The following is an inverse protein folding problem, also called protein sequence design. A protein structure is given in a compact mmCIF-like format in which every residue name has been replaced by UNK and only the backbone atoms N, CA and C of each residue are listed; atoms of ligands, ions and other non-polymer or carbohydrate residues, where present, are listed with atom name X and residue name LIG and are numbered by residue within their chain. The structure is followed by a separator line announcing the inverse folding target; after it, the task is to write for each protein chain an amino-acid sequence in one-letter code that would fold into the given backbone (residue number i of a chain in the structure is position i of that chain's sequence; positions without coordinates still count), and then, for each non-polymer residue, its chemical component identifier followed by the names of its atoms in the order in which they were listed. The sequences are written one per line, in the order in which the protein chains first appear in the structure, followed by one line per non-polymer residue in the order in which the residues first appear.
data_IF_759931869865
#
_entry.id   IF_759931869865
#
_cell.length_a   1.000
_cell.length_b   1.000
_cell.length_c   1.000
_cell.angle_alpha   90.00
_cell.angle_beta   90.00
_cell.angle_gamma   90.00
#
_symmetry.space_group_name_H-M   'P 1'
#
loop_
_entity.id
_entity.type
_entity.pdbx_description
1 polymer ?
#
# COMPACT_ATOMS: atom_id res chain seq x y z
N UNK A 1 42.97 13.45 4.51
CA UNK A 1 43.04 14.38 5.21
C UNK A 1 44.36 15.51 4.76
N UNK A 2 45.49 14.43 4.55
CA UNK A 2 46.72 15.42 3.86
C UNK A 2 46.74 15.90 2.61
N UNK A 3 46.40 14.64 1.63
CA UNK A 3 46.14 14.95 0.53
C UNK A 3 44.93 16.17 -0.20
N UNK A 4 44.49 16.66 0.91
CA UNK A 4 43.56 17.52 1.04
C UNK A 4 43.80 18.79 1.72
N UNK A 5 44.64 18.80 2.01
CA UNK A 5 45.44 19.94 3.16
C UNK A 5 46.19 21.12 1.31
N UNK A 6 47.12 19.33 0.85
CA UNK A 6 47.96 19.70 -0.41
C UNK A 6 47.50 20.78 -1.30
N UNK A 7 46.06 20.03 -1.35
CA UNK A 7 45.08 20.50 -2.79
C UNK A 7 44.72 21.80 -2.58
N UNK A 8 44.47 22.26 -1.26
CA UNK A 8 43.94 23.69 -1.03
C UNK A 8 44.93 24.47 -0.25
N UNK A 9 46.39 24.36 -0.41
CA UNK A 9 47.45 25.00 0.75
C UNK A 9 47.09 26.82 -0.04
N UNK A 10 47.06 26.57 -0.91
CA UNK A 10 47.37 27.81 -1.69
C UNK A 10 46.24 29.32 -1.51
N UNK A 11 44.31 28.57 -1.71
CA UNK A 11 43.11 29.24 -1.45
C UNK A 11 43.42 30.65 -0.17
N UNK A 12 42.89 30.87 -0.01
CA UNK A 12 42.35 31.59 1.09
C UNK A 12 40.94 31.84 1.70
N UNK A 13 40.22 30.79 2.85
CA UNK A 13 41.18 30.56 3.96
C UNK A 13 42.10 29.09 3.77
N UNK A 14 43.11 28.67 4.25
CA UNK A 14 43.80 27.58 3.69
C UNK A 14 43.96 26.86 5.31
N UNK A 15 44.08 25.58 5.05
CA UNK A 15 44.58 24.59 6.13
C UNK A 15 45.77 24.13 6.18
N UNK A 16 46.35 25.46 7.12
CA UNK A 16 47.99 25.06 7.53
C UNK A 16 48.66 23.46 7.52
N UNK A 17 48.06 22.55 8.42
CA UNK A 17 48.59 21.15 8.66
C UNK A 17 47.57 20.59 9.61
N UNK A 18 47.29 19.38 9.53
CA UNK A 18 46.53 18.47 9.89
C UNK A 18 46.37 18.86 11.71
N UNK A 19 46.95 19.00 12.04
CA UNK A 19 46.87 19.73 13.64
C UNK A 19 46.12 20.49 13.75
N UNK A 20 46.17 21.97 12.89
CA UNK A 20 44.74 22.50 12.55
C UNK A 20 43.60 22.43 12.77
N UNK A 21 43.35 21.53 11.57
CA UNK A 21 42.40 20.84 11.22
C UNK A 21 41.58 19.91 12.38
N UNK A 22 42.91 19.42 13.08
CA UNK A 22 42.00 18.46 14.19
C UNK A 22 41.54 19.61 15.25
N UNK A 23 42.31 20.65 15.29
CA UNK A 23 41.72 21.40 16.37
C UNK A 23 40.80 21.92 15.96
N UNK A 24 40.44 22.72 14.73
CA UNK A 24 39.35 23.18 14.82
C UNK A 24 38.07 22.71 14.53
N UNK A 25 37.93 20.78 14.07
CA UNK A 25 37.24 19.71 14.39
C UNK A 25 36.86 19.88 15.46
N UNK A 26 37.96 20.07 16.40
CA UNK A 26 37.86 19.36 18.21
C UNK A 26 36.74 20.26 18.27
N UNK A 27 36.51 21.91 18.20
CA UNK A 27 36.05 22.72 18.82
C UNK A 27 35.04 22.70 18.00
N UNK A 28 34.68 22.41 16.77
CA UNK A 28 33.48 21.75 15.99
C UNK A 28 32.84 20.63 16.95
N UNK A 29 33.16 19.84 17.45
CA UNK A 29 33.17 18.44 18.23
C UNK A 29 32.42 18.58 19.55
N UNK A 30 33.29 19.57 20.26
CA UNK A 30 32.88 20.05 22.00
C UNK A 30 31.59 20.96 21.59
N UNK A 31 31.75 21.95 20.80
CA UNK A 31 30.40 22.44 20.45
C UNK A 31 29.19 21.93 20.45
N UNK A 32 29.38 20.82 19.79
CA UNK A 32 28.10 19.65 19.58
C UNK A 32 27.77 18.63 20.63
N UNK A 33 28.64 18.32 21.32
CA UNK A 33 28.47 17.68 22.49
C UNK A 33 28.27 18.72 23.53
N UNK A 34 28.25 19.47 23.80
CA UNK A 34 28.04 20.56 25.02
C UNK A 34 26.69 20.99 24.36
N UNK A 35 26.02 21.47 23.59
CA UNK A 35 25.17 22.20 22.75
C UNK A 35 23.63 21.71 23.69
N UNK A 36 23.39 20.22 23.64
CA UNK A 36 22.89 19.70 24.27
C UNK A 36 21.97 20.39 25.47
N UNK A 37 23.01 20.57 26.75
CA UNK A 37 22.97 20.93 27.60
C UNK A 37 22.55 21.99 28.02
N UNK A 38 23.61 23.71 26.87
CA UNK A 38 22.92 24.67 27.07
C UNK A 38 21.71 24.94 26.50
N UNK A 39 21.28 24.46 25.38
CA UNK A 39 19.60 24.21 24.80
C UNK A 39 19.03 23.87 25.93
N UNK A 40 18.72 22.78 26.86
CA UNK A 40 17.99 22.78 27.89
C UNK A 40 18.05 23.80 28.68
N UNK A 41 19.12 23.82 28.80
CA UNK A 41 18.97 25.23 30.05
C UNK A 41 18.56 26.03 30.04
N UNK A 42 18.26 26.81 28.25
CA UNK A 42 18.21 28.08 27.97
C UNK A 42 16.64 28.02 27.90
N UNK A 43 15.97 26.63 26.96
CA UNK A 43 14.78 26.05 27.15
C UNK A 43 14.29 26.28 28.97
N UNK A 44 14.69 26.13 29.85
CA UNK A 44 14.24 25.86 30.90
C UNK A 44 13.63 27.16 31.28
N UNK A 45 15.03 28.25 31.60
CA UNK A 45 14.80 29.68 31.57
C UNK A 45 13.83 30.15 30.71
N UNK A 46 13.62 30.32 29.66
CA UNK A 46 12.99 30.90 28.63
C UNK A 46 11.58 31.04 28.82
N UNK A 47 11.28 29.42 29.17
CA UNK A 47 9.63 28.93 29.48
C UNK A 47 9.40 29.25 31.20
N UNK A 48 10.40 29.34 31.90
CA UNK A 48 9.96 29.50 33.15
C UNK A 48 10.09 28.00 33.91
N UNK A 49 10.54 26.99 33.58
CA UNK A 49 10.39 25.25 33.94
C UNK A 49 10.84 25.06 35.22
N UNK A 50 10.49 24.21 35.51
CA UNK A 50 10.66 23.64 37.01
C UNK A 50 11.72 23.02 37.34
N UNK A 51 12.63 22.37 36.53
CA UNK A 51 13.71 21.42 36.11
C UNK A 51 13.25 20.14 35.47
N UNK A 52 14.14 18.63 35.44
CA UNK A 52 13.81 17.92 35.07
C UNK A 52 13.54 17.02 35.62
N UNK A 53 12.90 15.62 34.90
CA UNK A 53 12.56 14.17 36.16
C UNK A 53 13.16 12.88 34.82
N UNK A 54 14.17 12.11 35.70
CA UNK A 54 14.55 11.10 34.80
C UNK A 54 13.82 10.19 34.25
N UNK A 55 13.54 9.42 33.23
CA UNK A 55 12.43 8.56 33.12
C UNK A 55 12.82 7.25 31.78
N UNK A 56 12.63 6.20 32.55
CA UNK A 56 13.03 5.34 31.62
C UNK A 56 12.19 4.25 30.86
N UNK A 57 11.66 4.52 29.90
CA UNK A 57 11.02 3.72 29.29
C UNK A 57 11.04 2.05 28.81
N UNK A 58 10.22 1.41 28.91
CA UNK A 58 10.33 -0.23 28.61
C UNK A 58 9.28 -0.91 28.17
N UNK A 59 9.42 -1.82 27.81
CA UNK A 59 8.16 -3.21 27.79
C UNK A 59 8.70 -4.60 27.81
N UNK A 60 8.05 -5.43 28.33
CA UNK A 60 8.40 -6.70 28.47
C UNK A 60 8.69 -7.43 27.67
N UNK A 61 8.39 -7.25 26.01
CA UNK A 61 9.28 -8.06 25.12
C UNK A 61 9.52 -7.04 23.92
N UNK A 62 10.46 -6.33 23.13
CA UNK A 62 9.83 -5.51 22.25
C UNK A 62 10.20 -5.96 20.54
N UNK A 63 10.28 -7.79 21.00
CA UNK A 63 9.59 -8.64 19.80
C UNK A 63 8.23 -8.89 19.61
N UNK A 64 6.97 -8.51 20.69
CA UNK A 64 5.93 -8.60 20.53
C UNK A 64 5.26 -7.34 20.98
N UNK A 65 6.13 -6.15 20.98
CA UNK A 65 5.19 -4.74 20.65
C UNK A 65 6.29 -3.41 20.91
N UNK A 66 5.82 -2.32 21.12
CA UNK A 66 6.92 -1.14 20.80
C UNK A 66 6.00 0.00 21.42
N UNK A 67 7.12 1.19 22.20
CA UNK A 67 6.75 2.37 22.70
C UNK A 67 7.11 3.29 22.16
N UNK A 68 6.09 4.20 21.63
CA UNK A 68 6.49 5.82 21.62
C UNK A 68 6.32 6.33 22.09
N UNK A 69 6.86 7.81 22.17
CA UNK A 69 6.99 8.68 23.35
C UNK A 69 7.06 10.01 22.69
N UNK A 70 5.98 11.01 22.29
CA UNK A 70 5.48 12.15 21.61
C UNK A 70 5.39 11.43 20.10
N UNK A 71 5.04 10.66 19.85
CA UNK A 71 5.05 10.18 18.45
C UNK A 71 6.14 9.61 18.17
N UNK A 72 7.45 9.34 18.76
CA UNK A 72 8.97 8.47 17.93
C UNK A 72 8.92 7.20 18.89
N UNK A 73 8.67 6.68 18.08
CA UNK A 73 9.37 5.07 18.61
C UNK A 73 10.84 5.03 18.98
N UNK A 74 10.81 4.45 20.21
CA UNK A 74 11.76 4.18 21.52
C UNK A 74 12.29 3.10 21.38
N UNK A 75 13.57 2.98 21.56
CA UNK A 75 14.36 1.71 21.89
C UNK A 75 14.03 0.98 23.07
N UNK A 76 13.78 0.04 23.68
CA UNK A 76 13.40 -0.65 24.60
C UNK A 76 14.60 -0.09 26.12
N UNK A 77 14.33 0.01 27.28
CA UNK A 77 15.00 0.63 28.27
C UNK A 77 15.76 1.99 27.87
N UNK A 78 14.84 2.28 26.88
CA UNK A 78 15.73 3.80 26.82
C UNK A 78 15.48 4.63 28.06
N UNK A 79 16.45 5.90 28.27
CA UNK A 79 16.29 6.69 29.05
C UNK A 79 16.52 8.26 28.92
N UNK A 80 15.58 9.28 29.28
CA UNK A 80 16.00 10.39 29.19
C UNK A 80 15.23 11.14 29.79
N UNK A 81 15.21 12.77 29.75
CA UNK A 81 15.03 14.10 31.38
C UNK A 81 13.99 14.33 30.65
N UNK A 82 12.96 14.69 31.01
CA UNK A 82 12.23 15.19 30.76
C UNK A 82 11.66 16.56 31.86
N UNK A 83 11.18 17.66 31.09
CA UNK A 83 10.80 19.03 31.70
C UNK A 83 9.50 18.10 33.19
N UNK A 84 9.74 19.07 34.62
CA UNK A 84 8.48 18.58 35.22
C UNK A 84 7.28 19.73 34.57
N UNK A 85 6.32 18.96 35.10
CA UNK A 85 4.67 19.49 35.05
C UNK A 85 4.53 19.81 33.44
N UNK A 86 5.00 19.33 32.54
CA UNK A 86 4.84 19.23 30.96
C UNK A 86 4.51 17.94 30.83
N UNK A 87 3.12 17.82 30.75
CA UNK A 87 2.94 16.17 30.13
C UNK A 87 3.41 15.89 28.91
N UNK A 88 3.78 14.35 28.64
CA UNK A 88 4.35 13.53 27.83
C UNK A 88 3.11 12.56 27.11
N UNK A 89 3.19 12.59 26.07
CA UNK A 89 2.43 11.77 25.67
C UNK A 89 2.97 10.32 25.81
N UNK A 90 2.59 9.41 25.52
CA UNK A 90 3.09 7.93 25.60
C UNK A 90 1.99 6.58 25.26
N UNK A 91 2.52 5.94 23.78
CA UNK A 91 1.57 5.21 23.47
C UNK A 91 2.49 3.62 23.13
N UNK A 92 1.55 2.83 23.40
CA UNK A 92 1.99 1.61 23.28
C UNK A 92 1.32 0.69 22.08
N UNK A 93 2.38 0.56 20.93
CA UNK A 93 1.67 -0.27 19.75
C UNK A 93 2.21 -1.68 19.75
N UNK A 94 1.32 -3.09 20.18
CA UNK A 94 1.24 -3.98 20.12
C UNK A 94 1.71 -4.76 18.48
N UNK A 95 2.33 -5.64 18.64
CA UNK A 95 2.57 -6.42 17.03
C UNK A 95 1.46 -7.19 17.32
N UNK A 96 1.28 -7.82 15.74
CA UNK A 96 0.09 -9.11 15.23
C UNK A 96 0.32 -10.39 16.03
N UNK A 97 -0.57 -10.69 16.20
CA UNK A 97 -0.64 -11.43 17.58
C UNK A 97 -0.71 -10.96 18.63
N UNK A 98 -0.38 -10.02 18.78
CA UNK A 98 -0.40 -9.94 20.68
C UNK A 98 -1.24 -8.56 20.83
N UNK A 99 -1.80 -8.11 22.22
CA UNK A 99 -2.15 -7.08 22.52
C UNK A 99 -1.85 -6.64 23.96
N UNK A 100 -1.67 -5.02 23.82
CA UNK A 100 -1.63 -4.46 25.37
C UNK A 100 -2.35 -4.71 26.34
N UNK A 101 -1.71 -4.85 27.57
CA UNK A 101 -2.51 -5.22 29.11
C UNK A 101 -2.47 -4.56 29.38
N UNK A 102 -1.55 -3.15 29.67
CA UNK A 102 -1.61 -2.24 30.88
C UNK A 102 -0.10 -1.73 31.06
N UNK A 103 -0.12 -0.27 31.40
CA UNK A 103 1.31 0.00 31.49
C UNK A 103 1.60 -0.14 32.98
N UNK A 104 2.72 -0.24 33.85
CA UNK A 104 3.33 -0.07 34.66
C UNK A 104 3.45 1.37 34.83
N UNK A 105 3.80 2.17 36.10
CA UNK A 105 4.15 3.36 36.28
C UNK A 105 3.78 4.79 35.80
N UNK A 106 2.43 4.28 35.13
CA UNK A 106 1.34 5.74 34.55
C UNK A 106 0.64 5.33 35.34
N UNK A 107 -0.87 6.45 35.94
CA UNK A 107 -2.35 6.02 36.32
C UNK A 107 -3.60 5.65 35.30
N UNK A 108 -3.22 6.14 34.25
CA UNK A 108 -3.96 5.77 33.43
C UNK A 108 -3.66 4.43 32.75
N UNK A 109 -3.54 3.09 33.41
CA UNK A 109 -2.71 1.68 33.00
C UNK A 109 -3.17 1.08 32.06
N UNK A 110 -4.26 1.58 31.59
CA UNK A 110 -5.42 0.64 30.32
C UNK A 110 -5.39 1.00 28.87
N UNK A 111 -5.65 2.82 28.81
CA UNK A 111 -5.64 3.00 27.60
C UNK A 111 -4.04 3.03 27.10
N UNK A 112 -4.16 2.26 25.62
CA UNK A 112 -2.91 2.10 25.02
C UNK A 112 -2.05 3.71 24.78
N UNK A 113 -2.40 4.71 24.71
CA UNK A 113 -2.09 6.01 24.16
C UNK A 113 -2.79 6.55 25.79
N UNK A 114 -2.07 7.47 26.43
CA UNK A 114 -2.32 8.31 27.44
C UNK A 114 -1.08 9.05 27.72
N UNK A 115 -1.10 9.77 29.10
CA UNK A 115 0.01 10.83 29.31
C UNK A 115 0.55 10.48 30.65
N UNK A 116 1.76 10.58 30.61
CA UNK A 116 2.42 11.08 31.79
C UNK A 116 2.95 12.20 32.59
N UNK A 117 3.13 13.04 33.48
CA UNK A 117 3.51 14.29 33.66
C UNK A 117 4.26 14.39 34.66
N UNK A 118 5.75 14.83 34.29
CA UNK A 118 7.03 14.58 35.11
C UNK A 118 6.83 15.38 36.62
N UNK A 119 7.00 15.08 38.01
CA UNK A 119 6.69 15.77 38.92
C UNK A 119 8.18 15.69 40.26
N UNK A 120 8.54 14.88 39.72
CA UNK A 120 9.71 14.01 40.84
C UNK A 120 10.80 14.53 40.84
N UNK A 121 11.79 15.20 41.79
CA UNK A 121 13.20 15.43 41.81
C UNK A 121 14.45 14.25 41.78
N UNK A 122 14.36 13.58 42.24
CA UNK A 122 15.96 12.56 42.69
C UNK A 122 15.59 11.11 42.14
N UNK A 123 14.77 10.89 41.80
CA UNK A 123 14.57 9.12 41.28
C UNK A 123 14.19 8.82 39.86
N UNK A 124 14.93 8.05 38.90
CA UNK A 124 14.26 7.36 38.02
C UNK A 124 13.11 6.78 38.19
N UNK A 125 11.86 7.19 37.34
CA UNK A 125 11.16 6.61 36.80
C UNK A 125 10.99 5.55 36.05
N UNK A 126 10.32 4.47 36.08
CA UNK A 126 10.28 3.18 35.27
C UNK A 126 8.83 3.27 35.22
N UNK A 127 8.25 3.53 33.27
CA UNK A 127 7.20 3.39 32.55
C UNK A 127 7.39 1.79 32.21
N UNK A 128 6.64 0.86 31.94
CA UNK A 128 7.06 -0.16 31.07
C UNK A 128 5.11 -0.50 30.39
N UNK A 129 5.48 -0.92 29.27
CA UNK A 129 4.07 -1.27 28.45
C UNK A 129 4.29 -2.51 28.69
N UNK A 130 2.65 -3.76 29.04
CA UNK A 130 2.86 -4.76 29.24
C UNK A 130 2.01 -5.57 27.65
N UNK A 131 2.38 -6.33 26.72
CA UNK A 131 1.67 -7.27 26.20
C UNK A 131 2.22 -8.54 26.43
N UNK A 132 0.72 -9.16 25.25
CA UNK A 132 0.49 -10.95 25.58
C UNK A 132 0.37 -10.80 24.32
N UNK A 133 0.39 -12.47 24.24
CA UNK A 133 -0.48 -12.83 23.13
C UNK A 133 -1.37 -13.12 23.02
N UNK A 134 -2.06 -12.62 21.73
CA UNK A 134 -3.77 -12.51 21.53
C UNK A 134 -4.24 -13.31 20.63
N UNK A 135 -5.41 -14.36 20.88
CA UNK A 135 -5.87 -15.28 20.57
C UNK A 135 -6.11 -14.64 19.05
N UNK A 136 -5.96 -14.71 17.80
CA UNK A 136 -6.24 -13.83 16.86
C UNK A 136 -5.63 -15.17 15.16
N UNK A 137 -6.41 -15.07 14.54
CA UNK A 137 -5.87 -16.39 13.77
C UNK A 137 -4.91 -15.56 12.54
N UNK A 138 -3.54 -16.30 12.45
CA UNK A 138 -2.98 -15.82 11.48
C UNK A 138 -2.46 -17.03 10.28
N UNK A 139 -2.65 -15.80 9.28
CA UNK A 139 -2.27 -16.36 8.43
C UNK A 139 -0.74 -16.76 7.70
N UNK A 140 0.15 -18.32 7.57
CA UNK A 140 0.95 -18.61 7.51
C UNK A 140 1.38 -17.75 6.19
N UNK A 141 3.07 -17.00 6.61
CA UNK A 141 3.27 -16.51 5.41
C UNK A 141 4.07 -17.53 4.13
N UNK A 142 4.40 -18.74 3.88
CA UNK A 142 4.16 -19.65 2.96
C UNK A 142 2.98 -21.13 2.87
N UNK A 143 2.46 -20.63 2.20
CA UNK A 143 1.65 -21.77 1.83
C UNK A 143 1.95 -22.66 1.29
N UNK A 144 2.28 -23.49 2.33
CA UNK A 144 2.97 -25.51 1.35
C UNK A 144 1.54 -26.22 1.08
N UNK A 145 0.68 -26.22 1.69
CA UNK A 145 -0.03 -27.25 1.33
C UNK A 145 -2.05 -26.35 1.06
N UNK A 146 -2.77 -27.18 0.81
CA UNK A 146 -3.76 -26.40 0.49
C UNK A 146 -4.72 -26.05 2.10
N UNK A 147 -4.85 -24.89 1.93
CA UNK A 147 -5.49 -23.83 3.13
C UNK A 147 -6.46 -23.27 3.13
N UNK A 148 -7.34 -23.62 3.69
CA UNK A 148 -9.06 -22.88 3.83
C UNK A 148 -9.00 -21.73 4.66
N UNK A 149 -9.24 -20.69 4.39
CA UNK A 149 -9.76 -19.58 5.55
C UNK A 149 -11.21 -19.39 5.45
N UNK A 150 -11.81 -20.09 6.90
CA UNK A 150 -12.86 -19.71 6.87
C UNK A 150 -14.18 -18.88 8.00
N UNK A 151 -14.96 -18.55 7.81
CA UNK A 151 -15.64 -17.44 8.30
C UNK A 151 -15.61 -17.60 10.28
N UNK A 152 -15.31 -18.54 10.70
CA UNK A 152 -14.97 -19.04 12.42
C UNK A 152 -13.72 -18.35 12.54
N UNK A 153 -13.14 -18.44 11.92
CA UNK A 153 -11.33 -17.69 12.44
C UNK A 153 -11.07 -16.22 11.58
N UNK A 154 -12.30 -15.33 11.00
CA UNK A 154 -12.24 -14.71 10.97
C UNK A 154 -12.33 -13.19 11.54
N UNK A 155 -11.36 -12.00 11.62
CA UNK A 155 -10.49 -11.54 10.91
C UNK A 155 -9.13 -12.14 11.22
N UNK A 156 -8.88 -12.35 9.63
CA UNK A 156 -7.21 -13.72 9.82
C UNK A 156 -5.94 -12.35 9.20
N UNK A 157 -5.22 -12.16 10.04
CA UNK A 157 -3.57 -11.24 10.11
C UNK A 157 -2.97 -12.06 9.83
N UNK A 158 -2.00 -10.95 8.44
CA UNK A 158 -0.72 -11.38 7.65
C UNK A 158 -0.14 -10.96 8.50
N UNK A 159 1.27 -11.36 8.56
CA UNK A 159 2.93 -11.24 9.16
C UNK A 159 3.27 -10.13 8.58
N UNK A 160 3.34 -10.21 7.16
CA UNK A 160 4.14 -9.89 6.01
C UNK A 160 3.40 -10.40 5.00
N UNK A 161 3.96 -10.82 3.38
CA UNK A 161 3.64 -10.96 2.38
C UNK A 161 3.45 -13.26 2.82
N UNK A 162 2.22 -13.05 2.61
CA UNK A 162 1.53 -14.75 2.39
C UNK A 162 1.97 -15.08 0.94
N UNK A 163 2.85 -15.68 0.30
CA UNK A 163 3.05 -16.69 -0.64
C UNK A 163 2.56 -17.96 -0.73
N UNK A 164 1.56 -18.32 -1.69
CA UNK A 164 0.90 -19.38 -2.42
C UNK A 164 1.98 -19.68 -2.58
N UNK A 165 2.29 -21.06 -2.57
CA UNK A 165 3.33 -22.10 -3.62
C UNK A 165 2.75 -23.14 -4.74
N UNK A 166 3.56 -22.98 -5.15
CA UNK A 166 3.23 -24.11 -7.19
C UNK A 166 2.35 -25.06 -6.52
N UNK A 167 1.05 -25.26 -6.81
CA UNK A 167 0.39 -26.77 -6.84
C UNK A 167 -0.18 -26.61 -5.59
N UNK A 168 -0.55 -25.23 -4.74
CA UNK A 168 -1.52 -24.81 -3.41
C UNK A 168 -2.52 -24.36 -3.89
N UNK A 169 -3.35 -24.86 -3.36
CA UNK A 169 -4.72 -23.95 -3.15
C UNK A 169 -4.87 -22.55 -1.95
N UNK A 170 -5.11 -21.45 -1.62
CA UNK A 170 -5.67 -21.04 -1.04
C UNK A 170 -6.87 -20.65 -0.98
N UNK A 171 -8.10 -21.49 -0.51
CA UNK A 171 -9.19 -20.99 -0.55
C UNK A 171 -10.02 -20.59 0.54
N UNK A 172 -10.54 -19.43 0.22
CA UNK A 172 -11.15 -18.57 1.59
C UNK A 172 -12.56 -18.21 0.89
N UNK A 173 -13.35 -18.57 2.12
CA UNK A 173 -14.83 -18.59 2.10
C UNK A 173 -15.50 -17.09 2.65
N UNK A 174 -16.93 -16.86 1.87
CA UNK A 174 -17.81 -15.98 1.95
C UNK A 174 -17.61 -15.10 3.19
N UNK A 175 -17.61 -14.27 3.54
CA UNK A 175 -17.90 -12.83 4.37
C UNK A 175 -16.43 -12.99 5.11
N UNK A 176 -15.25 -13.60 5.06
CA UNK A 176 -13.79 -13.70 5.71
C UNK A 176 -13.54 -12.28 5.20
N UNK A 177 -12.53 -11.42 6.73
CA UNK A 177 -12.19 -10.74 6.91
C UNK A 177 -10.47 -11.22 6.22
N UNK A 178 -9.92 -10.25 5.87
CA UNK A 178 -8.23 -10.07 6.08
C UNK A 178 -7.53 -9.28 6.13
N UNK A 179 -6.83 -9.18 7.29
CA UNK A 179 -6.24 -7.70 7.47
C UNK A 179 -4.21 -7.90 7.36
N UNK A 180 -4.08 -6.86 6.30
CA UNK A 180 -2.57 -7.45 5.97
C UNK A 180 -1.84 -6.02 6.01
N UNK A 181 -0.62 -5.83 6.87
CA UNK A 181 0.26 -5.09 7.25
C UNK A 181 0.88 -4.27 6.05
N UNK A 182 1.20 -3.29 6.51
CA UNK A 182 2.23 -2.44 5.42
C UNK A 182 3.18 -3.21 4.46
N UNK A 183 2.53 -2.26 3.34
CA UNK A 183 3.54 -2.96 2.33
C UNK A 183 3.52 -4.73 1.44
N UNK A 184 2.88 -5.61 2.63
CA UNK A 184 2.56 -6.72 2.44
C UNK A 184 1.67 -7.43 1.03
N UNK A 185 1.93 -8.24 0.79
CA UNK A 185 1.78 -8.63 -0.61
C UNK A 185 0.98 -10.06 -0.71
N UNK A 186 -0.15 -10.58 -1.14
CA UNK A 186 -0.13 -11.59 -1.65
C UNK A 186 0.50 -12.01 -2.74
N UNK A 187 0.88 -12.76 -3.22
CA UNK A 187 1.89 -13.52 -4.17
C UNK A 187 1.76 -14.88 -4.28
N UNK A 188 1.14 -15.07 -5.21
CA UNK A 188 0.10 -16.55 -5.85
C UNK A 188 0.88 -17.44 -7.13
N UNK A 189 1.81 -18.48 -6.57
CA UNK A 189 2.25 -19.28 -7.17
C UNK A 189 1.18 -20.46 -7.74
N UNK A 190 0.59 -20.49 -6.74
CA UNK A 190 -0.16 -22.17 -6.87
C UNK A 190 -1.55 -21.80 -7.55
N UNK A 191 -3.07 -21.15 -6.72
CA UNK A 191 -4.14 -20.32 -7.17
C UNK A 191 -4.76 -19.94 -5.79
N UNK A 192 -5.55 -19.32 -6.34
CA UNK A 192 -6.51 -18.74 -5.15
C UNK A 192 -8.02 -19.02 -5.35
N UNK A 193 -9.02 -18.97 -4.45
CA UNK A 193 -10.05 -19.33 -4.77
C UNK A 193 -10.47 -18.85 -3.59
N UNK A 194 -11.44 -17.69 -3.82
CA UNK A 194 -11.90 -16.65 -3.31
C UNK A 194 -13.76 -17.04 -3.24
N UNK A 195 -14.28 -17.37 -3.11
CA UNK A 195 -15.41 -17.50 -2.51
C UNK A 195 -16.67 -16.74 -1.94
N UNK A 196 -16.78 -15.08 -1.85
CA UNK A 196 -17.84 -14.41 -1.59
C UNK A 196 -18.79 -14.50 -1.67
N UNK A 197 -20.05 -14.24 -1.13
CA UNK A 197 -21.15 -13.95 -1.92
C UNK A 197 -21.95 -12.50 -2.01
N UNK A 198 -22.71 -12.05 -2.36
CA UNK A 198 -23.37 -10.79 -2.83
C UNK A 198 -23.76 -10.27 -1.01
N UNK A 199 -24.51 -11.20 -0.30
CA UNK A 199 -24.20 -11.04 1.11
C UNK A 199 -23.32 -11.17 1.91
N UNK A 200 -22.91 -11.86 1.79
CA UNK A 200 -21.14 -12.06 2.39
C UNK A 200 -20.21 -12.18 1.35
N UNK A 201 -19.46 -10.49 1.12
CA UNK A 201 -18.48 -10.58 0.24
C UNK A 201 -17.09 -10.31 1.42
N UNK A 202 -15.72 -11.28 0.96
CA UNK A 202 -14.71 -10.80 1.26
C UNK A 202 -13.89 -9.76 1.37
N UNK A 203 -13.48 -9.53 2.46
CA UNK A 203 -13.03 -7.87 2.37
C UNK A 203 -11.09 -8.18 3.13
N UNK A 204 -10.26 -7.43 1.67
CA UNK A 204 -9.23 -7.38 2.23
C UNK A 204 -8.83 -6.15 2.37
N UNK A 205 -7.69 -5.49 3.29
CA UNK A 205 -7.79 -4.03 4.29
C UNK A 205 -6.58 -4.08 4.97
N UNK A 206 -6.22 -3.11 4.81
CA UNK A 206 -5.25 -2.81 5.91
C UNK A 206 -5.42 -3.14 7.08
N UNK A 207 -4.22 -3.08 7.74
CA UNK A 207 -4.43 -3.85 9.63
C UNK A 207 -4.17 -2.38 9.99
N UNK A 208 -5.29 -1.52 10.45
CA UNK A 208 -4.97 -0.04 11.19
C UNK A 208 -4.12 0.20 12.03
N UNK A 209 -3.78 -1.05 12.81
CA UNK A 209 -3.42 -1.35 14.31
C UNK A 209 -1.59 -1.84 14.23
N UNK A 210 -1.34 -1.35 12.97
CA UNK A 210 -0.18 -1.84 12.41
C UNK A 210 0.65 -0.18 12.46
N UNK A 211 -0.28 1.11 12.72
CA UNK A 211 0.03 2.33 11.95
C UNK A 211 -0.20 3.02 10.43
N UNK A 212 -0.83 1.86 10.18
CA UNK A 212 -0.43 2.44 8.53
C UNK A 212 -2.19 2.04 8.20
N UNK A 213 -2.42 2.88 7.14
CA UNK A 213 -3.82 2.75 6.45
C UNK A 213 -3.95 2.05 4.87
N UNK A 214 -2.30 1.19 4.39
CA UNK A 214 -2.39 0.99 3.14
C UNK A 214 -1.27 -0.26 3.41
N UNK A 215 -2.00 -1.72 2.23
CA UNK A 215 -0.97 -2.89 2.27
C UNK A 215 -0.61 -2.93 0.64
N UNK A 216 0.07 -3.83 0.13
CA UNK A 216 0.92 -4.48 -0.88
C UNK A 216 -0.80 -4.24 -2.27
N UNK A 217 -0.52 -5.43 -2.74
CA UNK A 217 -1.41 -5.89 -4.21
C UNK A 217 -1.21 -7.06 -3.99
N UNK A 218 -2.26 -7.74 -4.94
CA UNK A 218 -2.19 -9.15 -5.32
C UNK A 218 -1.51 -9.84 -6.21
N UNK A 219 -0.55 -10.82 -6.74
CA UNK A 219 0.10 -10.93 -7.60
C UNK A 219 -0.39 -11.85 -7.95
N UNK A 220 -0.38 -12.70 -8.89
CA UNK A 220 -0.94 -13.85 -9.48
C UNK A 220 0.66 -14.29 -10.84
N UNK A 221 1.44 -14.62 -10.23
CA UNK A 221 3.04 -15.08 -10.67
C UNK A 221 3.28 -16.40 -11.17
N UNK A 222 2.44 -16.52 -12.58
CA UNK A 222 2.95 -17.84 -13.10
C UNK A 222 2.19 -18.89 -12.61
N UNK A 223 0.94 -18.55 -12.50
CA UNK A 223 0.44 -19.59 -11.36
C UNK A 223 -0.21 -20.87 -12.20
N UNK A 224 0.38 -22.04 -11.42
CA UNK A 224 0.41 -23.39 -11.89
C UNK A 224 -1.18 -23.77 -11.97
N UNK A 225 -2.65 -22.99 -11.86
CA UNK A 225 -3.92 -23.04 -11.80
C UNK A 225 -4.41 -21.74 -11.85
N UNK A 226 -5.74 -22.21 -12.27
CA UNK A 226 -6.49 -20.82 -12.93
C UNK A 226 -7.12 -20.01 -11.34
N UNK A 227 -6.95 -18.71 -11.22
CA UNK A 227 -7.29 -17.81 -9.82
C UNK A 227 -8.63 -17.59 -9.95
N UNK A 228 -9.25 -17.98 -9.22
CA UNK A 228 -11.24 -17.26 -9.62
C UNK A 228 -11.29 -16.16 -7.82
N UNK A 229 -11.43 -14.97 -8.28
CA UNK A 229 -11.85 -13.62 -7.15
C UNK A 229 -13.20 -13.72 -7.39
N UNK A 230 -13.94 -13.94 -6.26
CA UNK A 230 -15.32 -13.16 -6.76
C UNK A 230 -16.10 -13.00 -5.45
N UNK A 231 -16.84 -11.59 -5.66
CA UNK A 231 -17.10 -10.92 -4.44
C UNK A 231 -16.07 -10.66 -3.65
N UNK A 232 -15.69 -9.85 -3.74
CA UNK A 232 -14.59 -9.36 -2.70
C UNK A 232 -14.40 -7.23 -2.95
N UNK A 233 -14.34 -7.10 -1.72
CA UNK A 233 -14.09 -6.02 -1.24
C UNK A 233 -12.61 -5.52 -1.11
N UNK A 234 -11.73 -5.09 -2.32
CA UNK A 234 -10.48 -5.08 -1.67
C UNK A 234 -10.63 -3.12 -1.30
N UNK A 235 -9.46 -3.09 -0.27
CA UNK A 235 -9.55 -1.73 0.24
C UNK A 235 -8.30 -1.44 0.86
N UNK A 236 -7.71 -0.21 -0.03
CA UNK A 236 -6.20 0.39 0.49
C UNK A 236 -5.26 -0.36 -0.20
N UNK A 237 -5.79 -0.75 -1.24
CA UNK A 237 -4.79 -1.85 -1.51
C UNK A 237 -4.03 -0.61 -2.78
N UNK A 238 -2.36 -1.18 -2.65
CA UNK A 238 -1.31 -0.32 -3.78
C UNK A 238 -0.96 -0.55 -4.58
N UNK A 239 0.18 -0.81 -5.31
CA UNK A 239 0.56 -1.11 -6.65
C UNK A 239 2.28 -1.38 -6.18
N UNK A 240 2.74 -1.98 -6.95
CA UNK A 240 4.56 -2.12 -7.49
C UNK A 240 4.97 -0.52 -7.97
N UNK A 241 5.50 -0.39 -7.29
CA UNK A 241 6.59 1.52 -7.88
C UNK A 241 7.17 1.56 -8.82
N UNK A 242 8.27 -0.15 -9.01
CA UNK A 242 9.64 -0.26 -8.98
C UNK A 242 9.59 -1.39 -10.41
N UNK A 243 8.27 -2.35 -10.46
CA UNK A 243 8.17 -3.26 -11.64
C UNK A 243 7.19 -3.13 -12.55
N UNK A 244 6.67 -3.21 -13.93
CA UNK A 244 5.91 -2.58 -14.64
C UNK A 244 5.13 -3.70 -14.89
N UNK A 245 5.58 -4.71 -14.34
CA UNK A 245 4.60 -6.04 -14.63
C UNK A 245 3.70 -6.55 -13.49
N UNK A 246 3.58 -5.48 -12.18
CA UNK A 246 3.13 -5.60 -11.00
C UNK A 246 2.63 -4.49 -10.62
N UNK A 247 1.54 -3.66 -11.83
CA UNK A 247 1.14 -2.55 -10.99
C UNK A 247 -0.09 -2.11 -10.88
N UNK A 248 -0.70 -3.28 -10.89
CA UNK A 248 -2.59 -2.84 -10.37
C UNK A 248 -2.58 -3.50 -8.61
N UNK A 249 -2.99 -3.14 -8.21
CA UNK A 249 -3.89 -3.98 -6.72
C UNK A 249 -4.42 -5.28 -7.44
N UNK A 250 -5.16 -5.68 -8.39
CA UNK A 250 -5.18 -7.20 -8.75
C UNK A 250 -4.05 -6.99 -10.17
N UNK A 251 -2.69 -7.45 -9.78
CA UNK A 251 -1.66 -7.95 -11.17
C UNK A 251 -1.92 -9.36 -11.60
N UNK A 252 -1.80 -9.94 -12.59
CA UNK A 252 -1.14 -10.99 -13.12
C UNK A 252 -0.42 -11.33 -14.29
N UNK A 253 0.75 -12.37 -14.14
CA UNK A 253 1.59 -12.40 -15.11
C UNK A 253 1.90 -14.05 -15.87
N UNK A 254 1.32 -14.23 -16.68
CA UNK A 254 1.37 -15.53 -17.44
C UNK A 254 0.18 -16.47 -16.50
N UNK A 255 -1.12 -16.60 -16.22
CA UNK A 255 -1.55 -17.12 -15.25
C UNK A 255 -3.37 -16.91 -16.01
N UNK A 256 -4.04 -17.62 -15.69
CA UNK A 256 -5.50 -17.84 -15.81
C UNK A 256 -6.35 -16.84 -14.97
N UNK A 257 -7.55 -15.80 -15.20
CA UNK A 257 -7.75 -15.33 -13.99
C UNK A 257 -9.18 -15.15 -14.22
N UNK A 258 -10.28 -15.23 -13.02
CA UNK A 258 -11.45 -15.29 -13.09
C UNK A 258 -11.63 -13.73 -11.77
N UNK A 259 -12.02 -12.63 -12.61
CA UNK A 259 -12.59 -11.32 -11.58
C UNK A 259 -13.92 -11.42 -11.69
N UNK A 260 -14.97 -11.52 -10.34
CA UNK A 260 -15.82 -11.42 -10.34
C UNK A 260 -16.90 -10.76 -9.46
N UNK A 261 -17.16 -9.93 -9.65
CA UNK A 261 -18.16 -9.10 -8.92
C UNK A 261 -16.88 -8.22 -7.20
N UNK A 262 -16.17 -7.67 -7.75
CA UNK A 262 -15.08 -7.31 -6.93
C UNK A 262 -15.42 -6.04 -7.41
N UNK A 263 -15.28 -5.08 -5.57
CA UNK A 263 -14.96 -3.07 -5.91
C UNK A 263 -13.90 -3.12 -5.82
N UNK A 264 -13.20 -2.53 -5.78
CA UNK A 264 -12.03 -1.81 -5.75
C UNK A 264 -11.94 -0.20 -6.58
N UNK A 265 -12.19 1.07 -5.69
CA UNK A 265 -12.79 2.46 -5.13
C UNK A 265 -11.25 3.30 -4.90
N UNK A 266 -10.08 2.72 -4.43
CA UNK A 266 -9.30 3.53 -3.48
C UNK A 266 -7.96 3.14 -3.94
N UNK A 267 -7.65 2.41 -4.70
CA UNK A 267 -6.53 1.73 -5.40
C UNK A 267 -5.79 2.87 -6.63
N UNK A 268 -4.38 2.94 -6.04
CA UNK A 268 -3.43 3.59 -7.19
C UNK A 268 -3.71 3.29 -8.97
N UNK A 269 -4.11 1.96 -9.25
CA UNK A 269 -4.22 1.04 -10.10
C UNK A 269 -5.33 -0.18 -9.79
N UNK A 270 -6.34 0.08 -10.48
CA UNK A 270 -7.19 -0.94 -10.07
C UNK A 270 -6.90 -2.85 -10.14
N UNK A 271 -6.73 -2.90 -11.92
CA UNK A 271 -6.15 -4.12 -12.49
C UNK A 271 -5.52 -4.22 -13.67
N UNK A 272 -4.70 -4.64 -13.83
CA UNK A 272 -3.40 -4.77 -14.46
C UNK A 272 -3.13 -6.44 -14.97
N UNK A 273 -3.00 -7.07 -16.19
CA UNK A 273 -3.01 -8.22 -16.67
C UNK A 273 -1.83 -8.14 -17.63
N UNK A 274 -0.89 -9.58 -17.59
CA UNK A 274 0.00 -9.33 -18.94
C UNK A 274 -0.30 -11.19 -18.81
N UNK A 275 -0.18 -11.52 -20.04
CA UNK A 275 -0.39 -13.06 -20.93
C UNK A 275 -1.72 -13.72 -20.14
N UNK A 276 -1.92 -14.87 -20.46
CA UNK A 276 -2.98 -15.57 -20.13
C UNK A 276 -4.40 -15.67 -20.72
N UNK A 277 -5.69 -16.03 -19.93
CA UNK A 277 -6.95 -15.96 -20.14
C UNK A 277 -7.32 -15.79 -19.05
N UNK A 278 -8.24 -14.46 -19.34
CA UNK A 278 -8.77 -13.77 -18.33
C UNK A 278 -10.39 -12.87 -18.25
N UNK A 279 -11.09 -13.31 -17.78
CA UNK A 279 -12.39 -12.70 -17.27
C UNK A 279 -12.70 -11.88 -16.35
N UNK A 280 -13.15 -10.58 -16.72
CA UNK A 280 -13.27 -9.09 -15.90
C UNK A 280 -14.71 -9.66 -15.90
N UNK A 281 -16.02 -9.67 -14.88
CA UNK A 281 -17.16 -9.56 -14.83
C UNK A 281 -17.62 -8.66 -14.04
N UNK A 282 -18.78 -8.01 -14.09
CA UNK A 282 -19.43 -7.71 -12.81
C UNK A 282 -18.95 -6.62 -11.58
N UNK A 283 -17.95 -6.05 -12.17
CA UNK A 283 -17.05 -5.44 -11.39
C UNK A 283 -17.15 -4.04 -11.07
N UNK A 284 -17.31 -3.33 -9.80
CA UNK A 284 -16.78 -1.83 -9.80
C UNK A 284 -15.57 -1.04 -9.25
N UNK A 285 -15.27 -0.54 -10.16
CA UNK A 285 -13.75 -0.28 -9.97
C UNK A 285 -13.49 1.66 -10.66
N UNK A 286 -12.58 2.27 -9.31
CA UNK A 286 -12.69 3.54 -9.84
C UNK A 286 -10.96 3.72 -9.14
N UNK A 287 -10.18 4.42 -9.63
CA UNK A 287 -9.01 5.79 -8.84
C UNK A 287 -9.15 7.11 -9.38
N UNK A 288 -8.67 7.71 -8.16
CA UNK A 288 -8.18 9.07 -8.63
C UNK A 288 -6.97 9.93 -8.72
N UNK A 289 -5.84 8.62 -9.15
CA UNK A 289 -4.61 8.32 -9.58
C UNK A 289 -4.29 8.37 -10.84
N UNK A 290 -2.94 8.74 -11.81
CA UNK A 290 -3.12 8.42 -13.24
C UNK A 290 -2.89 6.73 -13.14
N UNK A 291 -3.83 5.96 -13.81
CA UNK A 291 -3.81 4.84 -14.39
C UNK A 291 -5.08 4.53 -15.43
N UNK A 292 -5.15 3.22 -15.57
CA UNK A 292 -6.16 2.83 -16.65
C UNK A 292 -6.95 2.31 -15.57
N UNK A 293 -8.10 1.59 -15.49
CA UNK A 293 -8.90 1.02 -14.50
C UNK A 293 -8.71 -0.66 -14.63
N UNK A 294 -8.55 -0.88 -15.81
CA UNK A 294 -8.62 -2.46 -16.84
C UNK A 294 -7.12 -2.27 -17.47
N UNK A 295 -6.33 -2.78 -17.76
CA UNK A 295 -4.94 -3.17 -18.30
C UNK A 295 -4.89 -4.49 -18.48
N UNK A 296 -5.23 -4.92 -19.73
CA UNK A 296 -4.68 -6.12 -20.37
C UNK A 296 -3.52 -6.01 -21.48
N UNK A 297 -2.95 -6.86 -21.27
CA UNK A 297 -1.67 -7.29 -22.44
C UNK A 297 -1.25 -8.22 -22.94
N UNK A 298 -0.86 -8.79 -23.96
CA UNK A 298 -0.12 -9.89 -24.48
C UNK A 298 -1.57 -11.17 -24.29
N UNK A 299 -2.61 -11.32 -23.72
CA UNK A 299 -3.97 -12.18 -23.20
C UNK A 299 -3.89 -12.93 -24.69
N UNK A 300 -3.98 -14.06 -24.55
CA UNK A 300 -4.66 -15.10 -25.63
C UNK A 300 -6.27 -14.93 -25.66
N UNK A 301 -6.90 -14.58 -24.58
CA UNK A 301 -8.20 -14.30 -24.53
C UNK A 301 -8.55 -13.13 -23.41
N UNK A 302 -9.03 -12.38 -23.53
CA UNK A 302 -9.87 -11.22 -22.64
C UNK A 302 -11.23 -10.84 -23.02
N UNK A 303 -12.43 -11.04 -21.75
CA UNK A 303 -13.44 -10.88 -21.36
C UNK A 303 -13.54 -9.90 -20.34
N UNK A 304 -14.34 -8.03 -20.58
CA UNK A 304 -14.37 -7.20 -19.69
C UNK A 304 -15.97 -7.21 -19.89
N UNK A 305 -16.77 -7.54 -18.83
CA UNK A 305 -18.31 -7.28 -19.08
C UNK A 305 -19.21 -7.05 -17.41
N UNK A 306 -20.31 -6.33 -18.47
CA UNK A 306 -21.05 -5.40 -17.16
C UNK A 306 -20.47 -4.80 -15.65
N UNK A 307 -19.17 -4.11 -15.86
CA UNK A 307 -18.55 -3.75 -15.06
C UNK A 307 -19.02 -2.08 -14.94
N UNK A 308 -19.32 -1.82 -13.65
CA UNK A 308 -19.42 0.07 -13.65
C UNK A 308 -17.80 0.35 -13.15
N UNK A 309 -17.19 1.41 -14.27
CA UNK A 309 -16.06 2.00 -14.11
C UNK A 309 -16.39 3.60 -14.39
N UNK A 310 -15.82 4.00 -13.33
CA UNK A 310 -16.03 5.55 -12.79
C UNK A 310 -14.65 6.23 -12.96
N UNK A 311 -14.06 7.01 -13.99
CA UNK A 311 -12.72 7.77 -14.34
C UNK A 311 -12.71 8.90 -13.39
N UNK A 312 -12.14 9.65 -13.43
CA UNK A 312 -11.32 10.55 -13.26
C UNK A 312 -10.63 12.00 -13.91
N UNK A 313 -10.29 12.95 -12.86
CA UNK A 313 -9.65 14.18 -13.72
C UNK A 313 -8.27 13.83 -14.66
N UNK A 314 -7.59 12.91 -14.42
CA UNK A 314 -5.99 12.51 -14.61
C UNK A 314 -5.69 12.20 -16.13
N UNK A 315 -4.44 12.59 -16.38
CA UNK A 315 -4.54 12.36 -17.81
C UNK A 315 -4.08 10.87 -17.85
N UNK A 316 -3.75 10.61 -18.96
CA UNK A 316 -3.57 9.00 -19.44
C UNK A 316 -4.09 8.44 -18.44
N UNK A 317 -5.42 7.86 -18.83
CA UNK A 317 -6.19 7.25 -17.59
C UNK A 317 -7.73 6.90 -18.72
N UNK A 318 -7.42 5.46 -19.00
CA UNK A 318 -8.54 4.85 -20.07
C UNK A 318 -8.93 3.93 -18.91
N UNK A 319 -10.38 3.40 -19.54
CA UNK A 319 -11.37 2.68 -18.61
C UNK A 319 -10.87 1.35 -18.81
N UNK A 320 -10.71 0.95 -20.22
CA UNK A 320 -10.31 -0.37 -20.72
C UNK A 320 -9.06 0.17 -21.21
N UNK A 321 -7.94 -0.60 -21.30
CA UNK A 321 -6.99 -0.33 -21.79
C UNK A 321 -7.02 -2.22 -22.45
N UNK A 322 -6.90 -2.40 -23.74
CA UNK A 322 -6.57 -3.74 -24.08
C UNK A 322 -5.20 -3.71 -25.25
N UNK A 323 -4.02 -4.08 -24.69
CA UNK A 323 -2.65 -4.40 -26.05
C UNK A 323 -2.76 -5.29 -26.13
N UNK A 324 -2.72 -5.65 -27.88
CA UNK A 324 -2.17 -6.72 -28.15
C UNK A 324 -2.53 -7.95 -27.67
N UNK A 325 -4.00 -8.47 -27.68
CA UNK A 325 -4.63 -9.65 -27.22
C UNK A 325 -5.23 -10.31 -28.31
N UNK A 326 -5.34 -11.53 -28.50
CA UNK A 326 -5.10 -12.55 -29.42
C UNK A 326 -6.17 -12.37 -29.96
N UNK A 327 -7.58 -12.66 -28.76
CA UNK A 327 -9.33 -12.37 -29.06
C UNK A 327 -9.59 -11.64 -27.82
N UNK A 328 -10.74 -10.80 -28.13
CA UNK A 328 -11.32 -10.25 -26.96
C UNK A 328 -12.48 -9.68 -26.94
N UNK A 329 -13.47 -9.52 -25.99
CA UNK A 329 -14.99 -8.95 -26.09
C UNK A 329 -14.50 -8.11 -24.43
N UNK A 330 -15.89 -6.66 -25.44
CA UNK A 330 -15.70 -5.29 -23.71
C UNK A 330 -17.40 -5.33 -24.13
N UNK A 331 -17.96 -5.64 -23.75
CA UNK A 331 -19.23 -6.00 -23.17
C UNK A 331 -20.16 -5.11 -22.34
N UNK A 332 -21.22 -4.44 -22.39
CA UNK A 332 -22.12 -4.03 -21.98
C UNK A 332 -21.39 -3.55 -20.49
N UNK A 333 -20.52 -2.85 -20.45
CA UNK A 333 -19.80 -1.75 -19.52
C UNK A 333 -20.04 -0.93 -19.53
N UNK A 334 -20.67 0.42 -18.55
CA UNK A 334 -21.19 1.55 -17.95
C UNK A 334 -19.76 2.23 -17.24
N UNK A 335 -19.33 2.90 -18.28
CA UNK A 335 -18.30 3.60 -18.54
C UNK A 335 -18.08 5.27 -18.63
N UNK A 336 -18.13 5.90 -17.22
CA UNK A 336 -18.45 7.59 -16.91
C UNK A 336 -17.16 8.00 -16.56
N UNK A 337 -16.95 9.38 -16.89
CA UNK A 337 -16.54 10.69 -16.14
C UNK A 337 -15.21 10.37 -16.18
N UNK A 338 -14.64 10.45 -17.70
CA UNK A 338 -12.89 10.34 -17.31
C UNK A 338 -12.79 11.97 -18.27
N UNK A 339 -11.79 12.84 -17.70
CA UNK A 339 -12.22 14.05 -17.95
C UNK A 339 -10.62 14.44 -18.37
N UNK A 340 -9.47 13.08 -18.00
CA UNK A 340 -8.01 14.28 -18.47
C UNK A 340 -7.99 13.72 -19.30
N UNK A 341 -6.50 14.60 -20.02
CA UNK A 341 -6.24 14.22 -21.52
C UNK A 341 -5.86 12.90 -22.16
N UNK A 342 -5.54 12.29 -22.88
CA UNK A 342 -5.44 10.97 -23.80
C UNK A 342 -6.26 9.87 -22.49
N UNK A 343 -7.02 10.36 -22.34
CA UNK A 343 -8.36 9.25 -21.59
C UNK A 343 -9.68 8.96 -22.19
N UNK A 344 -9.06 7.78 -23.00
CA UNK A 344 -10.27 7.01 -23.90
C UNK A 344 -11.16 6.21 -22.46
N UNK A 345 -12.39 5.84 -23.26
CA UNK A 345 -13.11 5.16 -22.43
C UNK A 345 -12.94 3.67 -23.36
N UNK A 346 -12.41 3.23 -24.07
CA UNK A 346 -11.96 2.22 -24.25
C UNK A 346 -10.80 2.17 -25.44
N UNK A 347 -9.61 1.78 -24.87
CA UNK A 347 -8.37 1.73 -26.07
C UNK A 347 -8.19 0.31 -26.25
N UNK A 348 -7.92 0.18 -27.84
CA UNK A 348 -7.10 -0.97 -28.18
C UNK A 348 -5.91 -0.70 -28.74
N UNK A 349 -5.14 -0.77 -28.22
CA UNK A 349 -3.51 -0.67 -28.41
C UNK A 349 -2.42 -2.20 -29.13
N UNK A 350 -1.32 -1.47 -29.74
CA UNK A 350 -0.39 -2.46 -29.63
C UNK A 350 -0.99 -3.68 -30.74
N UNK A 351 -1.78 -3.66 -31.42
CA UNK A 351 -2.17 -4.50 -32.56
C UNK A 351 -3.05 -5.97 -31.99
N UNK A 352 -3.88 -5.47 -30.77
CA UNK A 352 -4.98 -6.12 -30.33
C UNK A 352 -6.11 -6.78 -31.43
N UNK A 353 -6.27 -8.09 -31.74
CA UNK A 353 -6.59 -8.93 -32.61
C UNK A 353 -8.35 -9.15 -32.32
N UNK A 354 -9.03 -9.05 -33.23
CA UNK A 354 -10.52 -9.72 -33.17
C UNK A 354 -11.43 -9.30 -31.81
N UNK A 355 -11.26 -8.26 -31.63
CA UNK A 355 -12.14 -7.46 -30.61
C UNK A 355 -13.49 -6.95 -30.93
N UNK A 356 -13.97 -7.94 -30.14
CA UNK A 356 -15.77 -7.19 -30.13
C UNK A 356 -16.29 -6.23 -29.07
N UNK A 357 -16.63 -5.57 -29.62
CA UNK A 357 -16.81 -4.09 -28.38
C UNK A 357 -18.48 -3.85 -28.76
N UNK A 358 -19.07 -4.62 -27.52
CA UNK A 358 -21.31 -4.56 -28.06
C UNK A 358 -21.38 -3.75 -26.81
N UNK A 359 -22.72 -3.05 -26.67
CA UNK A 359 -23.29 -2.64 -25.61
C UNK A 359 -23.43 -2.08 -24.75
N UNK A 360 -22.05 -1.41 -25.36
CA UNK A 360 -21.15 -0.76 -23.71
C UNK A 360 -22.09 1.09 -23.91
N UNK A 361 -22.24 0.94 -22.86
CA UNK A 361 -22.72 2.99 -22.44
C UNK A 361 -21.50 3.31 -22.13
N UNK A 362 -21.06 4.72 -22.82
CA UNK A 362 -19.69 5.02 -22.41
C UNK A 362 -19.97 7.08 -22.28
N UNK A 363 -19.83 7.70 -21.43
CA UNK A 363 -20.52 8.57 -21.22
C UNK A 363 -19.21 9.58 -20.41
N UNK A 364 -19.24 11.03 -20.84
CA UNK A 364 -18.26 12.19 -20.80
C UNK A 364 -16.38 11.92 -20.46
N UNK A 365 -16.40 11.17 -21.88
CA UNK A 365 -14.92 10.57 -22.03
C UNK A 365 -14.42 12.48 -22.57
N UNK A 366 -13.10 12.98 -22.04
CA UNK A 366 -12.84 14.09 -22.73
C UNK A 366 -11.97 13.97 -23.91
N UNK A 367 -11.15 12.80 -24.46
CA UNK A 367 -10.73 12.35 -25.56
C UNK A 367 -11.84 11.60 -26.38
N UNK A 368 -11.22 10.33 -26.87
CA UNK A 368 -12.56 9.18 -27.50
C UNK A 368 -13.39 8.40 -26.60
N UNK A 369 -14.38 8.25 -27.30
CA UNK A 369 -15.15 7.18 -26.20
C UNK A 369 -14.71 5.61 -26.73
N UNK A 370 -13.96 5.20 -27.67
CA UNK A 370 -13.37 4.18 -28.60
C UNK A 370 -12.23 4.22 -29.11
N UNK A 371 -11.13 3.85 -29.01
CA UNK A 371 -9.61 4.33 -29.84
C UNK A 371 -9.49 2.55 -30.44
N UNK A 372 -9.20 2.55 -31.87
CA UNK A 372 -8.62 1.56 -32.01
C UNK A 372 -7.27 1.69 -33.12
N UNK A 373 -6.28 1.02 -32.43
CA UNK A 373 -5.25 2.87 -32.83
C UNK A 373 -4.56 1.10 -33.23
N UNK A 374 -3.09 1.52 -34.00
CA UNK A 374 -1.56 0.79 -33.58
C UNK A 374 -1.66 -0.91 -34.64
N UNK A 375 -2.10 -1.23 -35.44
CA UNK A 375 -2.87 -2.14 -36.40
C UNK A 375 -3.77 -3.12 -35.68
N UNK A 376 -4.59 -2.34 -34.40
CA UNK A 376 -5.66 -3.25 -33.82
C UNK A 376 -7.02 -3.62 -34.63
N UNK A 377 -7.46 -4.80 -34.27
CA UNK A 377 -8.96 -4.88 -35.44
C UNK A 377 -10.35 -5.20 -34.56
N UNK A 378 -11.12 -4.54 -34.83
CA UNK A 378 -12.12 -4.46 -33.63
C UNK A 378 -13.85 -4.45 -34.87
N UNK A 379 -14.93 -5.35 -34.28
CA UNK A 379 -16.12 -5.06 -34.71
C UNK A 379 -16.63 -4.91 -33.46
N UNK A 380 -17.38 -3.68 -33.56
CA UNK A 380 -18.11 -2.55 -32.65
C UNK A 380 -19.73 -1.94 -33.62
N UNK A 381 -20.33 -2.43 -32.74
CA UNK A 381 -21.60 -2.75 -32.85
C UNK A 381 -22.76 -2.39 -31.53
N UNK A 382 -23.76 -1.53 -31.19
CA UNK A 382 -24.83 -1.50 -30.09
C UNK A 382 -23.95 -0.47 -29.02
N UNK A 383 -23.20 0.14 -28.89
CA UNK A 383 -22.40 1.12 -27.89
C UNK A 383 -23.24 2.32 -28.05
N UNK A 384 -23.82 2.74 -26.51
CA UNK A 384 -23.90 4.33 -26.58
C UNK A 384 -23.17 4.78 -25.93
N UNK A 385 -22.55 5.96 -27.10
CA UNK A 385 -20.96 7.00 -26.49
C UNK A 385 -21.62 8.66 -26.60
N UNK A 386 -22.00 9.33 -25.19
CA UNK A 386 -22.34 10.29 -25.29
C UNK A 386 -21.70 11.40 -24.63
N UNK A 387 -21.27 12.48 -25.06
CA UNK A 387 -20.94 13.88 -24.65
C UNK A 387 -19.21 12.95 -24.63
N UNK A 388 -18.31 12.41 -25.47
CA UNK A 388 -17.41 12.36 -25.35
C UNK A 388 -16.52 13.30 -26.47
N UNK A 389 -15.37 13.96 -26.71
CA UNK A 389 -14.88 14.67 -27.35
C UNK A 389 -14.75 14.19 -28.96
N UNK A 390 -14.65 12.48 -28.80
CA UNK A 390 -14.67 11.96 -30.15
C UNK A 390 -15.27 10.89 -29.71
N UNK A 391 -16.73 10.84 -30.69
CA UNK A 391 -17.21 9.18 -30.13
C UNK A 391 -16.28 7.70 -30.87
N UNK A 392 -15.76 8.10 -31.88
CA UNK A 392 -14.65 6.81 -31.89
C UNK A 392 -13.31 7.49 -33.38
N UNK A 393 -12.21 6.79 -32.42
CA UNK A 393 -11.24 7.13 -33.06
C UNK A 393 -10.44 6.18 -33.85
N UNK A 394 -9.94 6.06 -34.66
CA UNK A 394 -9.23 5.04 -35.66
C UNK A 394 -7.90 5.46 -35.87
N UNK A 395 -6.70 5.32 -35.38
CA UNK A 395 -5.63 5.62 -35.16
C UNK A 395 -4.25 4.57 -35.68
N UNK A 396 -4.20 4.62 -37.37
CA UNK A 396 -3.11 3.55 -37.77
C UNK A 396 -1.77 4.17 -38.10
N UNK A 397 -1.62 5.64 -37.39
CA UNK A 397 -0.01 6.03 -37.54
C UNK A 397 0.44 7.25 -37.06
N UNK A 398 -0.51 7.36 -35.49
CA UNK A 398 0.30 8.42 -34.77
C UNK A 398 0.48 7.76 -33.66
N UNK A 399 1.77 7.49 -33.35
CA UNK A 399 1.67 7.03 -31.83
C UNK A 399 1.31 8.43 -30.54
#
# INVERSE_FOLDING_TARGET
MIKHIDRWNNESPNIPNVAAWNYETNIMREFGEERPQYMKEHLASFFNLSGTEKINFSCNDSLIGSVFVEDVQIENNFEAEFYRYTPIKIEAVPKIGYRFVKWIGVQDSLSKSTTYTPTRTDSTIYISAIFEEDNVSIISSNIIENTTLNISGSPYFAKGNVIVNPNVSLTVDAGVEILMPENANLIIKGDIQFNGTEEQPITIKANENSGFNKWGYIFIDSATAKSNIKYVNLLQATQNKYDSSQIGAISSYKSDLLIENVTILDAPFPIFVQFGNVVIRNCKLHTEEVSDLINIKYAESALTENCDLRGNNQFDTDAIDYDNISSGIIRNNRIYNFYGFNSDGIDLGEGAKEILVEGNLILNCNDKGISVGQGSTAIVKHNIIVNCAQGMGIKDDSS
#
